data_IF_245577518376
#
_entry.id   IF_245577518376
#
_cell.length_a   1.000
_cell.length_b   1.000
_cell.length_c   1.000
_cell.angle_alpha   90.00
_cell.angle_beta   90.00
_cell.angle_gamma   90.00
#
_symmetry.space_group_name_H-M   'P 1'
#
loop_
_entity.id
_entity.type
_entity.pdbx_description
1 polymer ?
#
# COMPACT_ATOMS: atom_id res chain seq x y z
N UNK A 1 -4.53 21.32 4.77
CA UNK A 1 -4.28 20.66 6.16
C UNK A 1 -2.92 21.13 6.41
N UNK A 2 -2.89 21.25 7.38
CA UNK A 2 -1.14 21.91 7.83
C UNK A 2 -0.48 21.13 8.51
N UNK A 3 -0.84 20.05 9.59
CA UNK A 3 -0.14 19.12 10.49
C UNK A 3 -0.48 17.40 10.16
N UNK A 4 0.98 17.32 9.77
CA UNK A 4 -0.03 15.14 9.96
C UNK A 4 1.26 15.07 10.83
N UNK A 5 0.04 13.98 11.64
CA UNK A 5 0.99 12.90 12.26
C UNK A 5 0.91 11.20 11.82
N UNK A 6 2.16 11.01 11.93
CA UNK A 6 2.31 9.70 11.58
C UNK A 6 2.78 8.40 12.70
N UNK A 7 1.63 7.39 13.26
CA UNK A 7 1.92 6.42 14.62
C UNK A 7 2.60 5.35 13.50
N UNK A 8 4.03 5.02 13.46
CA UNK A 8 4.39 3.69 13.29
C UNK A 8 4.79 4.12 11.97
N UNK A 9 6.58 4.25 11.99
CA UNK A 9 7.56 4.73 10.35
C UNK A 9 8.00 3.81 10.37
N UNK A 10 6.92 2.61 9.79
CA UNK A 10 7.67 1.34 9.08
C UNK A 10 7.56 1.90 7.64
N UNK A 11 7.41 1.15 6.41
CA UNK A 11 7.64 1.12 5.23
C UNK A 11 6.54 2.03 4.18
N UNK A 12 5.87 1.74 5.14
CA UNK A 12 4.08 2.59 4.74
C UNK A 12 4.41 4.21 5.28
N UNK A 13 4.74 4.10 6.28
CA UNK A 13 4.74 5.18 7.32
C UNK A 13 5.89 6.49 6.28
N UNK A 14 7.26 5.46 6.29
CA UNK A 14 8.02 6.20 5.32
C UNK A 14 7.96 6.55 4.12
N UNK A 15 7.27 5.35 3.75
CA UNK A 15 6.40 6.09 2.25
C UNK A 15 5.55 7.26 1.90
N UNK A 16 4.69 7.70 2.84
CA UNK A 16 3.96 8.50 2.73
C UNK A 16 5.14 9.66 2.97
N UNK A 17 5.76 9.55 3.91
CA UNK A 17 6.63 10.89 4.24
C UNK A 17 7.49 11.71 3.29
N UNK A 18 8.09 10.56 2.32
CA UNK A 18 9.03 10.42 0.98
C UNK A 18 7.87 11.34 0.22
N UNK A 19 6.79 10.84 -0.13
CA UNK A 19 5.63 10.99 -0.89
C UNK A 19 4.92 12.52 -0.88
N UNK A 20 4.96 12.90 0.45
CA UNK A 20 4.68 14.26 1.03
C UNK A 20 6.17 15.01 0.79
N UNK A 21 6.87 14.65 1.40
CA UNK A 21 7.82 15.45 1.12
C UNK A 21 8.47 16.30 -0.35
N UNK A 22 8.13 14.82 -1.39
CA UNK A 22 8.69 14.66 -2.33
C UNK A 22 8.41 15.87 -3.39
N UNK A 23 7.17 16.71 -3.29
CA UNK A 23 6.24 16.93 -4.16
C UNK A 23 6.86 18.85 -4.58
N UNK A 24 6.27 18.95 -5.70
CA UNK A 24 6.38 20.44 -5.99
C UNK A 24 5.27 21.54 -4.78
N UNK A 25 6.03 22.39 -4.26
CA UNK A 25 5.08 23.03 -3.55
C UNK A 25 4.93 23.00 -2.07
N UNK A 26 4.53 23.53 -1.35
CA UNK A 26 4.94 23.81 0.31
C UNK A 26 4.21 22.42 0.84
N UNK A 27 5.00 21.36 1.41
CA UNK A 27 4.65 20.45 1.94
C UNK A 27 4.44 20.75 3.43
N UNK A 28 3.33 20.02 4.42
CA UNK A 28 3.09 20.25 5.50
C UNK A 28 3.53 19.33 6.16
N UNK A 29 3.76 20.14 7.38
CA UNK A 29 4.36 19.53 8.90
C UNK A 29 4.40 18.35 9.33
N UNK A 30 4.98 17.41 9.02
CA UNK A 30 5.00 16.03 9.32
C UNK A 30 5.82 15.63 11.06
N UNK A 31 4.40 15.09 11.80
CA UNK A 31 4.89 14.52 13.22
C UNK A 31 5.02 13.31 13.28
N UNK A 32 5.85 12.69 13.35
CA UNK A 32 6.50 11.00 13.71
C UNK A 32 6.78 10.51 14.93
N UNK A 33 5.93 9.45 15.26
CA UNK A 33 5.79 8.80 16.33
C UNK A 33 7.45 8.46 16.76
N UNK A 34 8.71 8.20 17.94
CA UNK A 34 9.53 7.72 17.82
C UNK A 34 9.79 6.30 18.11
N UNK A 35 9.16 5.46 17.94
CA UNK A 35 8.85 4.18 17.68
C UNK A 35 9.17 3.77 16.02
N UNK A 36 10.64 3.33 16.09
CA UNK A 36 11.40 2.96 14.69
C UNK A 36 12.35 3.87 14.49
N UNK A 37 13.09 4.52 15.44
CA UNK A 37 13.90 5.54 15.76
C UNK A 37 15.35 5.73 14.55
N UNK A 38 15.62 5.04 13.78
CA UNK A 38 16.48 4.79 12.84
C UNK A 38 15.79 5.64 11.91
N UNK A 39 14.78 5.07 11.26
CA UNK A 39 13.95 5.20 10.09
C UNK A 39 13.19 7.10 10.40
N UNK A 40 13.13 6.96 11.29
CA UNK A 40 12.02 8.55 11.75
C UNK A 40 13.50 9.70 11.82
N UNK A 41 14.91 9.24 12.67
CA UNK A 41 15.78 10.38 12.49
C UNK A 41 15.87 10.20 10.90
N UNK A 42 16.33 9.14 10.24
CA UNK A 42 16.90 9.53 8.89
C UNK A 42 15.67 10.67 8.00
N UNK A 43 14.76 10.20 8.68
CA UNK A 43 13.60 11.24 7.55
C UNK A 43 13.75 12.74 8.27
N UNK A 44 13.79 13.28 9.64
CA UNK A 44 13.94 14.04 10.39
C UNK A 44 15.21 15.20 9.91
N UNK A 45 16.39 14.10 9.72
CA UNK A 45 17.52 14.71 9.10
C UNK A 45 17.42 14.80 7.56
N UNK A 46 16.73 14.57 6.75
CA UNK A 46 16.55 14.85 5.67
C UNK A 46 15.61 15.71 5.58
N UNK A 47 14.40 15.87 5.82
CA UNK A 47 13.38 17.20 5.53
C UNK A 47 13.22 18.05 6.62
N UNK A 48 13.42 19.41 6.79
CA UNK A 48 13.31 20.59 7.33
C UNK A 48 11.77 20.45 7.72
N UNK A 49 11.28 19.64 7.39
CA UNK A 49 9.29 19.86 7.95
C UNK A 49 9.12 18.54 8.79
N UNK A 50 9.97 17.79 9.00
CA UNK A 50 9.27 17.08 9.43
C UNK A 50 10.47 16.78 10.94
N UNK A 51 9.37 15.98 11.94
CA UNK A 51 9.59 16.34 13.54
C UNK A 51 9.41 14.82 13.97
N UNK A 52 10.54 14.43 15.23
CA UNK A 52 9.88 12.90 15.57
C UNK A 52 9.45 13.95 17.47
N UNK A 53 8.44 13.38 17.43
CA UNK A 53 7.72 13.78 18.75
C UNK A 53 7.91 12.56 19.85
N UNK A 54 7.90 13.32 20.97
CA UNK A 54 8.35 12.75 22.12
C UNK A 54 7.87 11.34 22.60
N UNK A 55 6.36 11.24 22.29
CA UNK A 55 5.18 10.41 21.75
C UNK A 55 4.32 9.70 20.76
N UNK A 56 3.37 8.90 21.29
CA UNK A 56 2.12 9.03 20.05
C UNK A 56 1.24 9.88 20.38
N UNK A 57 1.09 9.95 21.83
CA UNK A 57 0.66 11.43 22.53
C UNK A 57 0.34 13.00 21.63
N UNK A 58 1.74 12.89 21.89
CA UNK A 58 2.31 14.42 21.32
C UNK A 58 2.24 13.93 19.48
N UNK A 59 2.34 13.45 19.05
CA UNK A 59 1.91 13.30 17.48
C UNK A 59 0.41 13.65 17.44
N UNK A 60 -0.37 12.87 18.31
CA UNK A 60 -2.14 13.34 18.15
C UNK A 60 -2.31 14.85 18.70
N UNK A 61 -1.88 14.85 19.54
CA UNK A 61 -1.79 16.56 19.72
C UNK A 61 -1.37 17.31 18.85
N UNK A 62 -0.80 17.39 18.12
CA UNK A 62 0.33 18.69 17.52
C UNK A 62 -0.49 18.34 16.06
N UNK A 63 -1.26 17.35 15.75
CA UNK A 63 -1.69 16.97 14.30
C UNK A 63 -3.31 17.48 13.69
N UNK A 64 -3.82 17.74 13.09
CA UNK A 64 -4.88 18.03 12.05
C UNK A 64 -5.12 16.34 11.86
N UNK A 65 -4.63 15.56 10.95
CA UNK A 65 -4.86 14.56 10.27
C UNK A 65 -3.70 13.43 11.07
N UNK A 66 -4.35 12.44 11.63
CA UNK A 66 -3.17 11.27 12.30
C UNK A 66 -3.76 9.80 11.17
N UNK A 67 -2.28 9.86 11.09
CA UNK A 67 -2.19 8.16 10.16
C UNK A 67 -1.59 7.32 11.14
N UNK A 68 -2.72 6.34 11.38
CA UNK A 68 -1.97 5.07 11.79
C UNK A 68 -1.26 4.00 11.10
N UNK A 69 -0.29 3.73 11.14
CA UNK A 69 0.24 3.00 10.09
C UNK A 69 1.71 1.77 10.93
N UNK A 70 0.82 1.39 12.35
CA UNK A 70 1.42 0.20 13.11
C UNK A 70 1.17 -1.49 12.40
N UNK A 71 2.14 -2.13 12.75
CA UNK A 71 1.12 -3.24 12.57
C UNK A 71 0.21 -3.98 13.25
N UNK A 72 -0.31 -4.58 12.78
CA UNK A 72 -1.69 -5.40 13.59
C UNK A 72 -1.00 -5.69 14.56
N UNK A 73 -0.16 -6.75 14.92
CA UNK A 73 0.15 -7.20 15.94
C UNK A 73 0.58 -6.05 17.53
N UNK A 74 1.06 -4.95 17.08
CA UNK A 74 1.89 -3.72 17.93
C UNK A 74 0.60 -3.10 18.23
N UNK A 75 -0.61 -2.97 17.79
CA UNK A 75 -1.69 -2.35 17.67
C UNK A 75 -2.21 -1.65 18.84
N UNK A 76 -2.15 -2.55 20.06
CA UNK A 76 -2.56 -2.31 21.32
C UNK A 76 -1.34 -1.66 22.37
N UNK A 77 -0.30 -1.78 21.93
CA UNK A 77 0.98 -1.20 22.83
C UNK A 77 0.84 -0.17 22.49
N UNK A 78 1.20 0.21 20.49
CA UNK A 78 0.99 1.36 20.30
C UNK A 78 -0.39 2.29 20.37
N UNK A 79 -1.22 2.01 20.46
CA UNK A 79 -2.57 2.87 20.87
C UNK A 79 -2.75 3.15 22.00
N UNK A 80 -2.18 2.52 23.52
CA UNK A 80 -2.73 2.20 24.78
C UNK A 80 -2.64 3.24 24.97
N UNK A 81 -3.94 3.86 25.96
CA UNK A 81 -3.86 5.34 26.35
C UNK A 81 -4.15 6.60 25.85
N UNK A 82 -3.82 6.31 24.31
CA UNK A 82 -3.97 7.81 23.73
C UNK A 82 -5.24 8.35 23.72
N UNK A 83 -5.19 9.29 23.68
CA UNK A 83 -6.58 10.38 22.93
C UNK A 83 -6.77 11.03 22.29
N UNK A 84 -7.99 10.86 21.68
CA UNK A 84 -8.04 11.25 20.00
C UNK A 84 -9.22 12.44 19.95
N UNK A 85 -9.42 13.34 19.87
CA UNK A 85 -10.08 14.30 20.10
C UNK A 85 -11.31 14.31 18.89
N UNK A 86 -11.93 14.36 18.86
CA UNK A 86 -13.28 14.51 17.93
C UNK A 86 -13.15 15.13 16.44
N UNK A 87 -12.19 16.39 17.06
CA UNK A 87 -12.07 17.27 15.92
C UNK A 87 -10.96 16.80 14.99
N UNK A 88 -10.58 16.01 15.35
CA UNK A 88 -9.24 15.19 14.10
C UNK A 88 -10.11 13.98 13.26
N UNK A 89 -8.81 13.91 12.29
CA UNK A 89 -9.27 12.90 11.37
C UNK A 89 -8.24 12.09 11.14
N UNK A 90 -8.73 10.57 11.62
CA UNK A 90 -7.95 9.18 11.89
C UNK A 90 -7.91 8.75 10.85
N UNK A 91 -6.64 8.44 10.12
CA UNK A 91 -6.16 7.55 8.54
C UNK A 91 -5.96 6.11 9.15
N UNK A 92 -6.73 5.16 8.76
CA UNK A 92 -6.26 3.74 9.41
C UNK A 92 -5.94 3.08 8.23
N UNK A 93 -4.21 2.76 8.06
CA UNK A 93 -3.70 2.31 7.00
C UNK A 93 -3.66 0.85 7.47
N UNK A 94 -3.04 0.04 8.72
CA UNK A 94 -3.35 -1.27 9.20
C UNK A 94 -4.21 -1.82 8.07
N UNK A 95 -3.72 -3.14 7.83
CA UNK A 95 -4.32 -4.72 7.29
C UNK A 95 -5.11 -5.22 8.32
N UNK A 96 -5.93 -5.45 7.73
CA UNK A 96 -7.45 -6.38 9.01
C UNK A 96 -7.64 -5.86 10.49
N UNK A 97 -7.64 -4.30 10.33
CA UNK A 97 -8.50 -3.67 11.51
C UNK A 97 -9.46 -2.49 11.19
N UNK A 98 -10.52 -3.21 10.77
CA UNK A 98 -11.73 -2.40 10.96
C UNK A 98 -11.59 -1.12 11.71
N UNK A 99 -12.51 0.00 11.13
CA UNK A 99 -12.54 1.16 11.93
C UNK A 99 -13.43 1.52 13.12
N UNK A 100 -14.30 0.46 13.17
CA UNK A 100 -15.04 0.15 14.47
C UNK A 100 -14.03 -0.15 15.50
N UNK A 101 -13.24 -1.56 15.39
CA UNK A 101 -12.12 -1.93 16.12
C UNK A 101 -11.40 -0.46 16.37
N UNK A 102 -10.79 0.10 15.88
CA UNK A 102 -10.00 1.79 15.62
C UNK A 102 -10.75 2.44 16.81
N UNK A 103 -11.70 2.66 16.32
CA UNK A 103 -12.68 3.09 17.51
C UNK A 103 -13.01 3.23 18.39
N UNK A 104 -13.07 1.89 18.78
CA UNK A 104 -12.92 1.34 20.24
C UNK A 104 -11.63 0.98 20.98
N UNK A 105 -11.13 1.12 20.06
CA UNK A 105 -9.53 1.11 20.96
C UNK A 105 -9.04 2.53 21.07
N UNK A 106 -10.00 3.73 20.80
CA UNK A 106 -9.30 4.94 20.35
C UNK A 106 -10.23 5.56 21.24
N UNK A 107 -11.48 5.14 21.57
CA UNK A 107 -12.23 5.72 22.32
C UNK A 107 -13.04 7.09 21.83
N UNK A 108 -13.05 7.13 20.38
CA UNK A 108 -13.12 8.70 19.49
C UNK A 108 -14.51 8.78 19.13
N UNK A 109 -14.94 9.59 18.70
CA UNK A 109 -15.60 10.46 18.04
C UNK A 109 -15.89 10.62 16.64
N UNK A 110 -14.10 10.99 16.27
CA UNK A 110 -13.18 11.39 15.06
C UNK A 110 -13.84 10.47 13.49
N UNK A 111 -13.97 11.41 12.89
CA UNK A 111 -14.25 10.64 11.40
C UNK A 111 -12.67 9.78 10.93
N UNK A 112 -13.12 8.35 10.98
CA UNK A 112 -12.13 7.67 10.55
C UNK A 112 -11.79 7.08 9.29
N UNK A 113 -11.31 7.15 8.73
CA UNK A 113 -11.07 6.43 7.16
C UNK A 113 -9.39 5.55 7.19
N UNK A 114 -10.16 4.31 6.21
CA UNK A 114 -9.38 3.35 6.02
C UNK A 114 -8.70 3.59 4.36
N UNK A 115 -7.40 3.22 5.09
CA UNK A 115 -6.46 3.40 3.29
C UNK A 115 -6.06 2.35 3.28
N UNK A 116 -5.39 2.15 1.55
CA UNK A 116 -4.86 1.43 1.25
C UNK A 116 -3.65 1.78 0.49
N UNK A 117 -2.76 2.60 0.82
CA UNK A 117 -0.99 3.21 0.73
C UNK A 117 -0.44 2.03 0.63
N UNK A 118 0.49 1.97 -0.84
CA UNK A 118 1.71 1.15 -0.98
C UNK A 118 2.59 1.34 -0.82
N UNK A 119 3.80 1.43 -1.11
CA UNK A 119 5.18 1.80 -1.18
C UNK A 119 5.13 3.19 -2.31
N UNK A 120 4.52 2.48 -3.30
CA UNK A 120 4.86 3.41 -4.69
C UNK A 120 4.32 4.54 -4.33
N UNK A 121 3.59 5.03 -3.34
CA UNK A 121 2.99 6.13 -2.84
C UNK A 121 4.29 7.49 -2.23
N UNK A 122 5.51 6.78 -2.11
CA UNK A 122 6.82 7.67 -2.11
C UNK A 122 7.41 8.48 -3.51
N UNK A 123 6.66 7.59 -4.60
CA UNK A 123 6.96 8.17 -6.06
C UNK A 123 5.26 9.06 -6.57
N UNK A 124 4.61 8.92 -5.71
CA UNK A 124 3.07 9.67 -6.16
C UNK A 124 2.65 8.79 -7.68
N UNK A 125 2.69 7.55 -7.66
CA UNK A 125 2.28 6.62 -9.19
C UNK A 125 1.85 5.45 -8.33
N UNK A 126 0.82 5.57 -6.98
CA UNK A 126 0.08 4.53 -6.56
C UNK A 126 -1.32 4.88 -6.43
N UNK A 127 -2.55 4.64 -6.36
CA UNK A 127 -3.87 4.75 -6.48
C UNK A 127 -3.98 4.55 -5.25
N UNK A 128 -3.96 5.34 -4.18
CA UNK A 128 -4.94 4.97 -2.70
C UNK A 128 -6.10 4.88 -2.69
N UNK A 129 -6.71 3.38 -2.26
CA UNK A 129 -8.34 3.19 -2.05
C UNK A 129 -8.77 3.87 -0.88
N UNK A 130 -9.56 4.47 -0.70
CA UNK A 130 -10.10 5.12 0.85
C UNK A 130 -11.92 4.54 0.85
N UNK A 131 -11.44 4.60 2.34
CA UNK A 131 -13.35 4.05 2.57
C UNK A 131 -13.85 4.25 4.18
N UNK A 132 -14.59 4.80 4.81
CA UNK A 132 -15.32 5.67 4.12
C UNK A 132 -14.99 7.26 3.01
N UNK A 133 -15.12 7.32 2.27
CA UNK A 133 -14.68 8.57 1.53
C UNK A 133 -14.85 10.06 2.52
N UNK A 134 -13.70 10.86 2.56
CA UNK A 134 -13.82 11.96 3.41
C UNK A 134 -12.60 13.17 2.40
N UNK A 135 -13.36 14.15 2.36
CA UNK A 135 -12.73 14.88 1.34
C UNK A 135 -11.34 15.59 1.80
N UNK A 136 -10.84 16.17 3.17
CA UNK A 136 -9.39 15.94 3.78
C UNK A 136 -8.48 14.34 2.90
N UNK A 137 -8.95 13.60 3.20
CA UNK A 137 -8.26 12.31 3.39
C UNK A 137 -8.21 12.02 1.63
N UNK A 138 -9.28 12.08 0.77
CA UNK A 138 -9.64 12.58 -0.81
C UNK A 138 -8.01 12.87 -1.31
N UNK A 139 -8.29 14.70 -0.69
CA UNK A 139 -7.55 15.22 -1.62
C UNK A 139 -5.95 14.99 -1.09
N UNK A 140 -5.54 14.12 0.21
CA UNK A 140 -4.48 13.88 0.79
C UNK A 140 -3.59 13.19 -0.12
N UNK A 141 -4.44 11.78 -0.43
CA UNK A 141 -4.03 10.76 -1.52
C UNK A 141 -4.15 11.26 -2.76
N UNK A 142 -4.76 11.87 -3.25
CA UNK A 142 -4.87 12.41 -4.86
C UNK A 142 -3.45 13.33 -5.23
N UNK A 143 -3.36 14.41 -3.86
CA UNK A 143 -1.38 14.52 -4.38
C UNK A 143 -0.52 13.61 -4.40
N UNK A 144 -0.91 12.43 -3.89
CA UNK A 144 0.13 11.36 -3.64
C UNK A 144 0.06 10.00 -5.06
N UNK A 145 -0.82 10.46 -6.29
CA UNK A 145 -1.04 9.53 -6.95
C UNK A 145 -2.12 9.04 -6.92
N UNK A 146 -3.31 9.80 -6.53
CA UNK A 146 -4.17 9.42 -7.18
C UNK A 146 -5.06 8.47 -5.87
N UNK A 147 -6.53 8.79 -5.78
CA UNK A 147 -7.29 8.30 -4.69
C UNK A 147 -8.84 7.71 -5.55
N UNK A 148 -8.99 6.47 -4.70
CA UNK A 148 -10.12 6.16 -5.55
C UNK A 148 -11.14 5.64 -4.12
N UNK A 149 -11.98 6.61 -3.61
CA UNK A 149 -13.18 5.85 -2.39
C UNK A 149 -14.05 5.12 -3.27
N UNK A 150 -14.30 4.24 -2.35
CA UNK A 150 -15.41 3.55 -2.76
C UNK A 150 -16.49 2.91 -1.74
N UNK A 151 -17.51 2.56 -2.27
CA UNK A 151 -18.79 2.38 -1.37
C UNK A 151 -18.94 2.05 -0.32
N UNK A 152 -18.41 1.18 0.70
CA UNK A 152 -18.37 0.27 1.61
C UNK A 152 -16.97 -0.66 1.70
N UNK A 153 -16.89 -1.19 3.21
CA UNK A 153 -16.09 -2.06 3.67
C UNK A 153 -15.74 -3.05 2.82
N UNK A 154 -17.09 -3.83 2.18
CA UNK A 154 -16.65 -5.23 1.27
C UNK A 154 -15.68 -4.85 -0.33
N UNK A 155 -16.12 -3.57 -0.52
CA UNK A 155 -15.72 -3.30 -1.71
C UNK A 155 -13.62 -2.43 -1.29
N UNK A 156 -13.86 -2.17 -0.09
CA UNK A 156 -12.17 -1.96 0.31
C UNK A 156 -11.35 -3.35 0.21
N UNK A 157 -11.89 -4.61 0.82
CA UNK A 157 -11.96 -5.73 1.51
C UNK A 157 -11.41 -6.43 0.07
N UNK A 158 -12.07 -6.14 -0.99
CA UNK A 158 -11.63 -7.14 -2.20
C UNK A 158 -10.99 -6.01 -2.82
N UNK A 159 -10.13 -4.62 -3.08
CA UNK A 159 -9.14 -4.25 -3.17
C UNK A 159 -7.96 -4.13 -2.49
N UNK A 160 -8.00 -4.63 -1.07
CA UNK A 160 -6.91 -5.33 -0.45
C UNK A 160 -6.80 -6.86 -0.25
N UNK A 161 -7.49 -7.46 -0.78
CA UNK A 161 -7.26 -8.96 -1.52
C UNK A 161 -6.28 -8.70 -2.78
N UNK A 162 -6.97 -7.85 -4.10
CA UNK A 162 -5.80 -7.64 -5.12
C UNK A 162 -4.27 -7.42 -4.50
N UNK A 163 -4.41 -6.76 -3.63
CA UNK A 163 -3.03 -5.80 -3.34
C UNK A 163 -1.75 -6.89 -2.25
N UNK A 164 -2.70 -8.52 -1.88
CA UNK A 164 -2.16 -9.68 -1.67
C UNK A 164 -1.00 -10.39 -2.78
N UNK A 165 -1.40 -9.89 -4.13
CA UNK A 165 -0.80 -10.58 -5.19
C UNK A 165 0.60 -10.35 -5.42
N UNK A 166 0.75 -9.24 -4.66
CA UNK A 166 2.46 -8.35 -5.15
C UNK A 166 3.50 -9.52 -5.08
N UNK A 167 3.28 -10.13 -3.61
CA UNK A 167 4.38 -10.99 -3.61
C UNK A 167 4.78 -12.34 -4.06
N UNK A 168 3.10 -12.96 -4.45
CA UNK A 168 3.03 -13.74 -5.78
C UNK A 168 3.69 -13.61 -7.16
N UNK A 169 3.42 -12.52 -7.41
CA UNK A 169 4.15 -11.76 -8.56
C UNK A 169 6.15 -11.25 -8.79
N UNK A 170 6.27 -11.26 -7.27
CA UNK A 170 7.99 -11.63 -7.40
C UNK A 170 8.28 -13.10 -6.93
N UNK A 171 7.78 -14.07 -6.42
CA UNK A 171 8.11 -15.16 -6.64
C UNK A 171 7.96 -15.79 -7.54
N UNK A 172 7.00 -15.25 -8.64
CA UNK A 172 7.21 -16.01 -9.84
C UNK A 172 8.19 -15.62 -10.64
N UNK A 173 9.08 -13.90 -10.55
CA UNK A 173 9.65 -14.24 -11.14
C UNK A 173 11.24 -14.74 -10.78
N UNK A 174 11.10 -14.81 -9.56
CA UNK A 174 12.51 -15.57 -8.64
C UNK A 174 12.44 -16.60 -9.61
N UNK A 175 10.66 -17.57 -9.41
CA UNK A 175 10.70 -18.69 -10.20
C UNK A 175 11.54 -18.72 -11.58
N UNK A 176 10.99 -17.81 -12.62
CA UNK A 176 11.81 -17.68 -13.87
C UNK A 176 13.56 -17.44 -13.86
N UNK A 177 14.32 -16.61 -12.79
CA UNK A 177 15.69 -16.66 -12.66
C UNK A 177 16.14 -17.94 -12.39
N UNK A 178 15.43 -18.61 -11.02
CA UNK A 178 15.92 -20.13 -10.71
C UNK A 178 16.00 -21.40 -12.06
N UNK A 179 14.96 -21.35 -12.95
CA UNK A 179 14.91 -22.37 -13.75
C UNK A 179 15.77 -21.88 -14.94
N UNK A 180 16.24 -20.76 -15.10
CA UNK A 180 17.02 -19.99 -16.21
C UNK A 180 18.34 -20.48 -15.51
N UNK A 181 18.95 -20.44 -14.26
CA UNK A 181 20.01 -20.62 -13.45
C UNK A 181 20.21 -22.50 -13.77
N UNK A 182 19.01 -23.01 -13.74
CA UNK A 182 19.03 -24.44 -13.80
C UNK A 182 19.47 -25.23 -14.79
N UNK A 183 19.56 -24.13 -16.25
CA UNK A 183 19.81 -24.51 -16.95
C UNK A 183 21.09 -23.10 -17.85
N UNK A 184 22.00 -23.17 -17.01
CA UNK A 184 23.28 -22.63 -16.86
C UNK A 184 23.58 -21.56 -17.23
N UNK A 185 22.55 -20.32 -17.08
CA UNK A 185 22.88 -18.94 -17.38
C UNK A 185 23.18 -18.36 -15.84
N UNK A 186 24.22 -17.62 -16.17
CA UNK A 186 24.81 -16.80 -15.05
C UNK A 186 23.91 -16.33 -14.16
N UNK A 187 23.93 -16.65 -12.84
CA UNK A 187 22.31 -16.27 -11.93
C UNK A 187 22.07 -14.21 -11.89
N UNK A 188 23.44 -13.84 -12.21
CA UNK A 188 23.24 -12.05 -12.06
C UNK A 188 22.42 -11.25 -13.35
N UNK A 189 22.97 -12.20 -14.60
CA UNK A 189 22.03 -11.97 -15.90
C UNK A 189 21.23 -12.97 -16.08
N UNK A 190 20.65 -13.53 -15.45
CA UNK A 190 18.98 -14.30 -15.51
C UNK A 190 18.41 -13.16 -14.93
N UNK A 191 18.44 -12.64 -13.24
CA UNK A 191 17.56 -11.61 -13.05
C UNK A 191 17.93 -10.36 -13.43
N UNK A 192 19.31 -9.77 -14.20
CA UNK A 192 18.65 -8.62 -15.02
C UNK A 192 18.23 -8.50 -16.16
N UNK A 193 18.00 -9.93 -16.52
CA UNK A 193 17.46 -9.48 -18.13
C UNK A 193 15.64 -10.26 -17.26
N UNK A 194 15.34 -11.02 -16.83
CA UNK A 194 13.67 -11.36 -16.51
C UNK A 194 13.41 -9.71 -15.48
N UNK A 195 14.53 -8.57 -14.74
CA UNK A 195 13.73 -7.71 -14.27
C UNK A 195 13.75 -6.63 -15.60
N UNK A 196 14.61 -6.44 -16.56
CA UNK A 196 14.23 -5.41 -17.56
C UNK A 196 12.83 -6.02 -18.63
N UNK A 197 12.98 -7.21 -18.86
CA UNK A 197 11.36 -8.04 -19.41
C UNK A 197 10.12 -7.35 -19.00
N UNK A 198 10.14 -7.16 -17.38
CA UNK A 198 8.93 -7.53 -16.89
C UNK A 198 9.13 -5.44 -16.26
N UNK A 199 9.86 -5.03 -16.14
CA UNK A 199 9.72 -3.56 -15.99
C UNK A 199 9.16 -3.00 -17.22
N UNK A 200 9.62 -3.55 -18.38
CA UNK A 200 8.69 -3.23 -19.54
C UNK A 200 7.12 -3.39 -19.68
N UNK A 201 7.45 -4.68 -19.54
CA UNK A 201 5.68 -5.11 -19.20
C UNK A 201 4.63 -3.73 -18.08
N UNK A 202 5.55 -4.01 -16.97
CA UNK A 202 5.00 -2.69 -16.03
C UNK A 202 4.29 -1.42 -16.57
N UNK A 203 5.87 -1.01 -17.45
CA UNK A 203 5.73 0.50 -17.79
C UNK A 203 4.69 0.42 -19.10
N UNK A 204 3.99 -0.81 -19.91
CA UNK A 204 2.88 -0.50 -20.35
C UNK A 204 1.50 -1.14 -20.61
N UNK A 205 1.31 -1.15 -18.41
CA UNK A 205 0.18 -0.96 -17.78
C UNK A 205 -0.08 0.63 -17.44
N UNK A 206 0.63 1.49 -18.28
CA UNK A 206 0.54 3.19 -18.44
C UNK A 206 -0.24 3.25 -18.78
N UNK A 207 -0.49 2.29 -20.43
CA UNK A 207 -1.42 2.95 -21.51
C UNK A 207 -2.72 2.28 -20.83
N UNK A 208 -3.87 3.21 -20.50
CA UNK A 208 -5.25 2.94 -20.16
C UNK A 208 -6.20 2.99 -21.47
N UNK A 209 -5.45 3.24 -23.00
CA UNK A 209 -6.38 3.21 -24.04
C UNK A 209 -6.65 1.69 -24.22
N UNK A 210 -5.79 0.58 -23.60
CA UNK A 210 -5.92 -0.88 -24.22
C UNK A 210 -6.41 -1.47 -23.08
N UNK A 211 -7.47 -2.67 -23.39
CA UNK A 211 -7.76 -3.43 -22.34
C UNK A 211 -6.12 -4.76 -22.09
N UNK A 212 -6.00 -5.03 -20.58
CA UNK A 212 -5.29 -6.06 -20.15
C UNK A 212 -4.81 -7.33 -21.51
N UNK A 213 -6.30 -7.78 -21.78
CA UNK A 213 -6.35 -8.58 -23.01
C UNK A 213 -5.35 -8.19 -24.41
N UNK A 214 -5.75 -6.94 -24.30
CA UNK A 214 -4.94 -6.66 -25.94
C UNK A 214 -3.40 -6.33 -25.43
N UNK A 215 -2.85 -5.56 -23.94
CA UNK A 215 -1.56 -5.71 -23.87
C UNK A 215 -1.20 -6.80 -23.97
N UNK A 216 -1.82 -8.37 -23.58
CA UNK A 216 -1.17 -9.74 -23.78
C UNK A 216 -1.08 -10.00 -25.18
N UNK A 217 -1.99 -9.73 -26.45
CA UNK A 217 -2.13 -10.14 -27.47
C UNK A 217 -1.22 -9.51 -28.63
N UNK A 218 -0.72 -8.13 -27.97
CA UNK A 218 0.30 -7.49 -28.36
C UNK A 218 1.69 -8.29 -28.51
N UNK A 219 2.02 -8.93 -27.03
CA UNK A 219 2.82 -9.83 -27.32
C UNK A 219 2.86 -10.86 -27.65
N UNK A 220 1.79 -11.90 -28.26
CA UNK A 220 1.68 -13.04 -28.64
C UNK A 220 1.68 -13.42 -30.27
N UNK A 221 2.59 -13.89 -31.08
CA UNK A 221 2.74 -14.65 -32.17
C UNK A 221 1.70 -16.00 -32.25
N UNK A 222 0.67 -16.00 -32.91
CA UNK A 222 0.07 -17.27 -33.31
C UNK A 222 0.67 -18.83 -33.72
N UNK A 223 0.52 -19.62 -32.22
CA UNK A 223 1.59 -20.37 -32.25
C UNK A 223 3.21 -20.05 -31.52
N UNK A 224 3.15 -19.42 -30.80
CA UNK A 224 4.76 -19.01 -30.15
C UNK A 224 4.69 -18.78 -28.84
N UNK A 225 6.03 -18.68 -28.11
CA UNK A 225 6.02 -18.92 -27.27
C UNK A 225 5.24 -18.01 -26.07
N UNK A 226 4.75 -16.84 -26.28
CA UNK A 226 3.71 -16.57 -25.01
C UNK A 226 2.47 -17.23 -24.71
N UNK A 227 1.61 -17.31 -26.09
CA UNK A 227 0.76 -18.30 -26.23
C UNK A 227 0.87 -19.63 -25.55
N UNK A 228 1.83 -19.88 -26.39
CA UNK A 228 2.19 -21.41 -25.71
C UNK A 228 2.15 -21.39 -23.95
N UNK A 229 2.86 -20.59 -23.44
CA UNK A 229 3.31 -20.42 -21.44
C UNK A 229 1.53 -20.45 -21.24
N UNK A 230 1.59 -19.14 -21.76
CA UNK A 230 -0.01 -18.65 -21.21
C UNK A 230 -0.97 -19.51 -21.03
N UNK A 231 -1.51 -20.46 -22.28
CA UNK A 231 -2.52 -21.46 -22.14
C UNK A 231 -2.13 -22.62 -21.36
N UNK A 232 -0.47 -22.95 -21.33
CA UNK A 232 -0.01 -24.31 -20.35
C UNK A 232 0.01 -24.37 -19.22
N UNK A 233 0.16 -22.09 -18.51
CA UNK A 233 0.42 -22.64 -17.34
C UNK A 233 -1.01 -21.92 -17.05
N UNK A 234 -1.61 -21.22 -17.66
CA UNK A 234 -2.68 -19.95 -17.04
C UNK A 234 -4.14 -20.87 -17.50
N UNK A 235 -3.60 -22.04 -17.22
CA UNK A 235 -5.26 -22.68 -17.61
C UNK A 235 -6.41 -22.21 -16.43
N UNK A 236 -7.80 -22.75 -16.97
CA UNK A 236 -9.19 -22.30 -16.17
C UNK A 236 -8.44 -23.11 -14.55
N UNK A 237 -7.98 -24.26 -14.79
CA UNK A 237 -8.08 -24.94 -13.10
C UNK A 237 -7.11 -23.67 -12.16
N UNK A 238 -5.91 -23.19 -13.01
CA UNK A 238 -5.25 -22.27 -12.22
C UNK A 238 -5.61 -21.07 -11.91
N UNK A 239 -6.51 -20.73 -13.07
CA UNK A 239 -7.35 -19.25 -12.57
C UNK A 239 -8.57 -19.16 -11.74
N UNK A 240 -8.70 -20.69 -11.60
CA UNK A 240 -9.98 -20.96 -10.19
C UNK A 240 -9.11 -21.43 -8.98
N UNK A 241 -8.03 -21.74 -8.92
CA UNK A 241 -7.10 -21.78 -8.00
C UNK A 241 -6.68 -20.82 -7.72
N UNK A 242 -6.38 -19.49 -8.73
CA UNK A 242 -5.84 -18.24 -7.68
C UNK A 242 -7.31 -17.39 -7.12
N UNK A 243 -8.86 -18.00 -7.37
CA UNK A 243 -10.02 -17.58 -6.95
C UNK A 243 -10.32 -17.51 -6.26
N UNK A 244 -9.79 -19.24 -5.55
CA UNK A 244 -9.70 -19.76 -4.33
C UNK A 244 -8.90 -19.05 -3.12
N UNK A 245 -7.70 -18.56 -3.82
CA UNK A 245 -6.97 -17.96 -2.54
C UNK A 245 -7.36 -16.54 -2.70
N UNK A 246 -7.43 -15.69 -3.23
CA UNK A 246 -8.23 -14.57 -3.26
C UNK A 246 -9.69 -14.40 -2.46
N UNK A 247 -10.47 -15.44 -2.40
CA UNK A 247 -11.77 -15.96 -1.96
C UNK A 247 -11.69 -16.29 -0.10
N UNK A 248 -10.13 -16.92 -0.07
CA UNK A 248 -9.58 -17.35 1.19
C UNK A 248 -9.34 -16.32 1.82
N UNK A 249 -8.91 -15.02 1.57
CA UNK A 249 -8.26 -14.43 1.95
C UNK A 249 -8.97 -12.91 2.12
N UNK A 250 -10.20 -12.64 1.16
CA UNK A 250 -11.24 -12.09 1.37
C UNK A 250 -12.22 -12.97 3.12
N UNK A 251 -12.32 -13.41 2.90
CA UNK A 251 -13.18 -13.91 3.82
C UNK A 251 -12.15 -13.59 5.29
N UNK A 252 -10.88 -13.72 5.16
CA UNK A 252 -10.12 -13.37 6.59
C UNK A 252 -10.36 -11.93 6.79
N UNK A 253 -10.09 -11.08 5.76
CA UNK A 253 -10.23 -10.04 5.81
C UNK A 253 -11.50 -9.04 6.23
N UNK A 254 -13.12 -9.84 6.11
CA UNK A 254 -14.04 -9.37 6.66
C UNK A 254 -13.92 -9.81 7.87
N UNK A 255 -13.41 -10.94 8.15
CA UNK A 255 -13.48 -11.20 9.79
C UNK A 255 -12.74 -10.60 10.86
N UNK A 256 -11.84 -9.91 10.57
CA UNK A 256 -10.72 -8.55 11.20
C UNK A 256 -11.81 -7.24 11.39
N UNK A 257 -12.99 -7.54 10.96
CA UNK A 257 -14.19 -6.27 10.93
C UNK A 257 -15.08 -6.15 12.05
N UNK A 258 -14.74 -7.52 12.65
CA UNK A 258 -16.14 -7.48 13.97
C UNK A 258 -15.17 -7.60 15.28
#
# INVERSE_FOLDING_TARGET
MKRIGIIGVGEIGRAIVEGVCGGEGPAPEVLLSPRGAAAAAELSERYENVEVCAGNQAVVDGSDVVIIAVRGQDRHEALAGLTVDDGKIVVNVMSGVGNDDLRRTLATGAPLVRAIPLPAIRERRSVTVTCPSHPVVDGFFEQLGGVLPVADEGAFNVFSALTGTLTTHYSYLAALTEWAAGHGIDAGDADGYVRSLFQGVGRALGDRTRTLGRLAADHETPKGNNERIRTTWFTPANAEALGRALDGLLADLDKGQK
#
